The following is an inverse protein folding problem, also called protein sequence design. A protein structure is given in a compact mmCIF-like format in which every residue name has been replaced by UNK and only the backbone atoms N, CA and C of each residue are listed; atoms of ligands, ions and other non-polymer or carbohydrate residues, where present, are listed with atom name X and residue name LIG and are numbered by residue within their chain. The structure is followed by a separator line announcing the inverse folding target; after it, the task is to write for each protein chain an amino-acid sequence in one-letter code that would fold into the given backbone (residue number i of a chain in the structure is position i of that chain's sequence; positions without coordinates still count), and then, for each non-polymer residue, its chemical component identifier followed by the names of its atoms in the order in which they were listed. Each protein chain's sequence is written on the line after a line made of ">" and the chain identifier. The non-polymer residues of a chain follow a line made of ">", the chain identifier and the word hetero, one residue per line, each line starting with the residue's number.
data_IF_883513599826
#
_entry.id   IF_883513599826
#
_cell.length_a   1.000
_cell.length_b   1.000
_cell.length_c   1.000
_cell.angle_alpha   90.00
_cell.angle_beta   90.00
_cell.angle_gamma   90.00
#
_symmetry.space_group_name_H-M   'P 1'
#
loop_
_entity.id
_entity.type
_entity.pdbx_description
1 polymer ?
#
# COMPACT_ATOMS: atom_id res chain seq x y z
N UNK A 1 -7.78 23.81 -0.16
CA UNK A 1 -9.33 24.10 -1.19
C UNK A 1 -9.99 23.32 -0.26
N UNK A 2 -11.69 23.70 -0.29
CA UNK A 2 -12.36 22.95 0.28
C UNK A 2 -13.27 21.82 0.15
N UNK A 3 -13.33 20.70 0.88
CA UNK A 3 -13.94 19.51 0.69
C UNK A 3 -15.55 19.80 -0.08
N UNK A 4 -15.55 19.26 -1.24
CA UNK A 4 -16.58 18.51 -1.92
C UNK A 4 -17.48 17.71 -1.79
N UNK A 5 -18.68 18.22 -1.08
CA UNK A 5 -19.99 17.39 -0.55
C UNK A 5 -20.43 16.22 -1.38
N UNK A 6 -20.51 15.31 -1.84
CA UNK A 6 -21.09 14.13 -2.12
C UNK A 6 -22.93 14.17 -2.06
N UNK A 7 -23.84 14.87 -3.04
CA UNK A 7 -25.45 14.28 -2.51
C UNK A 7 -25.12 12.25 -3.21
N UNK A 8 -25.08 11.58 -1.88
CA UNK A 8 -25.85 10.60 -1.98
C UNK A 8 -26.91 10.17 -2.99
N UNK A 9 -27.88 10.85 -2.62
CA UNK A 9 -28.99 10.87 -3.50
C UNK A 9 -28.91 10.77 -4.84
N UNK A 10 -28.26 12.30 -5.26
CA UNK A 10 -27.92 12.76 -6.37
C UNK A 10 -27.00 11.34 -7.24
N UNK A 11 -25.53 11.17 -6.75
CA UNK A 11 -25.06 10.18 -6.75
C UNK A 11 -25.92 8.86 -7.49
N UNK A 12 -27.08 8.26 -6.67
CA UNK A 12 -27.48 7.19 -6.59
C UNK A 12 -28.55 7.14 -7.72
N UNK A 13 -28.74 8.75 -8.30
CA UNK A 13 -30.01 8.58 -9.18
C UNK A 13 -29.62 9.30 -10.51
N UNK A 14 -28.07 9.77 -10.27
CA UNK A 14 -27.47 10.47 -11.42
C UNK A 14 -26.25 9.36 -12.21
N UNK A 15 -25.91 9.02 -11.30
CA UNK A 15 -24.39 7.99 -11.53
C UNK A 15 -23.25 8.30 -11.56
N UNK A 16 -22.58 8.56 -12.79
CA UNK A 16 -21.37 8.99 -13.21
C UNK A 16 -21.52 10.07 -13.96
N UNK A 17 -23.20 10.73 -14.14
CA UNK A 17 -23.03 11.73 -15.11
C UNK A 17 -22.61 12.99 -13.89
N UNK A 18 -23.22 12.45 -12.64
CA UNK A 18 -23.74 13.52 -11.48
C UNK A 18 -21.56 13.47 -11.13
N UNK A 19 -21.19 12.22 -10.77
CA UNK A 19 -20.04 12.66 -10.15
C UNK A 19 -19.26 13.09 -11.43
N UNK A 20 -19.07 13.19 -12.67
CA UNK A 20 -18.22 13.91 -13.93
C UNK A 20 -19.19 15.51 -13.07
N UNK A 21 -20.16 15.85 -13.04
CA UNK A 21 -20.67 17.45 -12.60
C UNK A 21 -19.68 18.01 -11.90
N UNK A 22 -19.03 17.14 -10.97
CA UNK A 22 -18.54 17.81 -9.19
C UNK A 22 -17.31 18.56 -9.69
N UNK A 23 -16.99 17.81 -9.98
CA UNK A 23 -15.16 17.95 -10.44
C UNK A 23 -14.90 17.62 -12.19
N UNK A 24 -13.58 18.29 -12.93
CA UNK A 24 -13.37 18.21 -13.89
C UNK A 24 -12.02 18.46 -14.29
N UNK A 25 -11.38 16.88 -13.68
CA UNK A 25 -9.93 16.58 -14.26
C UNK A 25 -9.96 16.09 -15.45
N UNK A 26 -8.65 15.94 -16.40
CA UNK A 26 -8.54 15.08 -17.65
C UNK A 26 -6.99 14.87 -17.41
N UNK A 27 -6.22 13.86 -18.47
CA UNK A 27 -5.28 13.79 -18.57
C UNK A 27 -4.37 15.19 -18.98
N UNK A 28 -5.17 16.19 -19.83
CA UNK A 28 -4.18 17.65 -20.23
C UNK A 28 -4.50 18.64 -18.82
N UNK A 29 -5.00 18.10 -17.87
CA UNK A 29 -5.55 19.10 -16.81
C UNK A 29 -5.47 18.00 -15.41
N UNK A 30 -4.55 17.51 -15.21
CA UNK A 30 -4.56 16.60 -13.76
C UNK A 30 -4.86 17.67 -12.63
N UNK A 31 -5.70 17.11 -11.57
CA UNK A 31 -5.68 17.74 -10.33
C UNK A 31 -6.34 16.94 -9.07
N UNK A 32 -6.27 17.32 -7.93
CA UNK A 32 -6.71 16.71 -6.86
C UNK A 32 -8.42 17.17 -6.32
N UNK A 33 -9.25 16.37 -6.46
CA UNK A 33 -10.50 17.09 -5.29
C UNK A 33 -10.31 16.54 -4.47
N UNK A 34 -11.12 16.89 -2.91
CA UNK A 34 -11.15 15.92 -2.00
C UNK A 34 -12.78 15.84 -1.69
N UNK A 35 -13.33 14.79 -2.69
CA UNK A 35 -14.62 14.54 -2.35
C UNK A 35 -15.55 13.88 -0.89
N UNK A 36 -15.88 14.48 -0.14
CA UNK A 36 -17.22 14.12 0.72
C UNK A 36 -18.15 13.51 0.69
N UNK A 37 -17.88 12.15 1.18
CA UNK A 37 -19.14 11.66 1.14
C UNK A 37 -20.13 11.36 2.36
N UNK A 38 -19.29 11.07 3.45
CA UNK A 38 -19.88 11.67 4.39
C UNK A 38 -19.25 13.07 5.44
N UNK A 39 -20.23 13.87 6.74
CA UNK A 39 -19.25 14.63 6.90
C UNK A 39 -18.10 14.65 8.01
N UNK A 40 -17.94 13.69 8.40
CA UNK A 40 -16.73 13.55 9.33
C UNK A 40 -15.57 12.73 8.63
N UNK A 41 -15.36 13.05 7.17
CA UNK A 41 -14.21 13.18 6.38
C UNK A 41 -13.28 14.79 6.79
N UNK A 42 -13.90 15.44 7.40
CA UNK A 42 -13.42 17.06 7.46
C UNK A 42 -12.72 16.94 8.98
N UNK A 43 -12.92 15.13 9.94
CA UNK A 43 -12.20 15.57 10.82
C UNK A 43 -10.62 14.07 10.34
N UNK A 44 -10.66 13.71 9.09
CA UNK A 44 -9.83 13.10 8.63
C UNK A 44 -8.54 13.84 8.04
N UNK A 45 -9.29 14.74 6.90
CA UNK A 45 -8.58 16.12 5.90
C UNK A 45 -9.06 16.95 6.66
N UNK A 46 -8.72 18.15 6.80
CA UNK A 46 -8.85 19.42 7.39
C UNK A 46 -9.15 19.95 5.63
N UNK A 47 -10.47 20.66 6.52
CA UNK A 47 -11.12 21.95 5.12
C UNK A 47 -10.65 23.03 4.45
N UNK A 48 -9.17 22.97 4.95
CA UNK A 48 -8.21 24.24 4.83
C UNK A 48 -6.55 23.58 3.80
N UNK A 49 -6.89 21.69 3.43
CA UNK A 49 -5.98 21.07 3.34
C UNK A 49 -5.46 21.84 1.66
N UNK A 50 -4.38 21.34 1.25
CA UNK A 50 -3.73 21.81 0.30
C UNK A 50 -3.01 20.71 -0.68
N UNK A 51 -2.99 20.73 -1.64
CA UNK A 51 -2.99 19.82 -2.97
C UNK A 51 -1.83 20.24 -4.18
N UNK A 52 -0.96 19.32 -4.11
CA UNK A 52 -0.03 19.96 -5.02
C UNK A 52 0.75 18.26 -6.15
N UNK A 53 1.15 18.84 -7.49
CA UNK A 53 1.57 18.04 -8.08
C UNK A 53 3.29 18.19 -7.53
N UNK A 54 3.87 16.89 -7.14
CA UNK A 54 5.40 17.06 -7.02
C UNK A 54 6.12 16.19 -7.74
N UNK A 55 5.70 15.25 -8.61
CA UNK A 55 6.73 14.61 -9.78
C UNK A 55 5.65 14.78 -11.16
N UNK A 56 5.94 14.85 -12.36
CA UNK A 56 5.19 14.23 -13.36
C UNK A 56 6.70 13.70 -14.62
N UNK A 57 6.68 11.86 -14.52
CA UNK A 57 7.87 11.78 -15.65
C UNK A 57 7.27 11.12 -16.60
N UNK A 58 8.30 10.60 -17.54
CA UNK A 58 8.01 10.20 -18.67
C UNK A 58 8.15 8.87 -18.39
N UNK A 59 7.81 8.25 -16.98
CA UNK A 59 8.30 6.73 -16.89
C UNK A 59 7.57 6.48 -15.48
N UNK A 60 7.03 5.18 -15.33
CA UNK A 60 6.26 5.14 -14.04
C UNK A 60 7.11 4.71 -12.92
N UNK A 61 7.32 5.82 -12.23
CA UNK A 61 8.25 6.30 -11.23
C UNK A 61 7.42 5.77 -9.73
N UNK A 62 6.33 6.09 -9.73
CA UNK A 62 5.73 5.70 -8.30
C UNK A 62 4.09 4.66 -8.47
N UNK A 63 4.89 3.10 -8.11
CA UNK A 63 3.61 2.17 -8.58
C UNK A 63 3.60 2.01 -7.16
N UNK A 64 4.58 0.94 -6.32
CA UNK A 64 4.36 0.27 -5.35
C UNK A 64 5.25 0.68 -4.43
N UNK A 65 4.91 0.44 -3.00
CA UNK A 65 5.50 0.57 -1.55
C UNK A 65 5.24 1.89 -0.97
N UNK A 66 6.40 2.62 -0.87
CA UNK A 66 6.50 4.08 -0.12
C UNK A 66 7.01 3.92 1.52
N UNK A 67 8.46 3.30 1.20
CA UNK A 67 8.94 3.06 2.85
C UNK A 67 9.61 4.26 3.02
N UNK A 68 9.65 4.66 4.28
CA UNK A 68 10.02 5.92 4.62
C UNK A 68 11.58 5.01 5.34
N UNK A 69 12.94 6.39 4.90
CA UNK A 69 14.29 6.60 5.37
C UNK A 69 14.16 7.38 6.14
N UNK A 70 14.75 7.68 7.23
CA UNK A 70 14.93 8.57 8.33
C UNK A 70 16.37 9.06 7.94
N UNK A 71 17.26 8.77 7.73
CA UNK A 71 18.79 8.84 7.52
C UNK A 71 18.64 9.46 6.76
N UNK A 72 18.22 9.69 5.34
CA UNK A 72 18.08 10.32 4.06
C UNK A 72 16.70 11.19 3.82
N UNK A 73 15.99 11.32 5.14
CA UNK A 73 14.92 11.96 5.25
C UNK A 73 13.72 11.48 3.53
N UNK A 74 13.68 10.29 3.15
CA UNK A 74 13.42 9.89 2.03
C UNK A 74 12.20 8.99 2.16
N UNK A 75 11.21 8.84 0.65
CA UNK A 75 10.42 8.09 1.01
C UNK A 75 10.83 7.22 -0.83
N UNK A 76 11.39 5.43 0.02
CA UNK A 76 11.32 4.70 -1.07
C UNK A 76 10.41 4.24 -2.08
N UNK A 77 10.43 3.45 -3.04
CA UNK A 77 9.10 3.45 -4.22
C UNK A 77 9.75 2.59 -4.91
N UNK A 78 8.90 1.90 -5.35
CA UNK A 78 9.71 0.49 -6.41
C UNK A 78 8.94 1.36 -8.02
N UNK A 79 9.52 1.35 -8.74
CA UNK A 79 8.46 1.68 -10.53
C UNK A 79 7.82 0.53 -10.72
N UNK A 80 7.54 0.77 -11.97
CA UNK A 80 6.79 0.06 -12.59
C UNK A 80 7.69 -0.66 -13.35
N UNK A 81 7.21 -2.10 -13.61
CA UNK A 81 7.97 -3.09 -14.91
C UNK A 81 7.89 -2.33 -16.26
N UNK A 82 8.77 -2.30 -16.80
CA UNK A 82 8.80 -1.83 -18.30
C UNK A 82 9.24 -3.06 -19.56
N UNK A 83 10.24 -4.08 -18.79
CA UNK A 83 11.09 -5.20 -19.64
C UNK A 83 12.00 -5.85 -19.07
N UNK A 84 12.28 -6.78 -19.27
CA UNK A 84 13.55 -7.45 -18.56
C UNK A 84 14.95 -6.98 -18.65
N UNK A 85 14.88 -6.01 -19.55
CA UNK A 85 16.41 -5.38 -19.56
C UNK A 85 16.15 -3.84 -19.10
N UNK A 86 14.63 -3.54 -18.96
CA UNK A 86 14.39 -2.46 -18.08
C UNK A 86 13.38 -2.78 -17.18
N UNK A 87 14.34 -3.28 -16.12
CA UNK A 87 13.04 -3.51 -14.38
C UNK A 87 12.61 -2.89 -13.63
N UNK A 88 12.17 -3.50 -12.51
CA UNK A 88 11.80 -2.33 -11.40
C UNK A 88 12.73 -1.48 -11.13
N UNK A 89 12.87 -0.44 -10.80
CA UNK A 89 14.29 0.63 -10.36
C UNK A 89 13.46 0.91 -8.65
N UNK A 90 14.10 1.16 -8.40
CA UNK A 90 13.42 2.15 -6.72
C UNK A 90 13.78 3.36 -6.97
N UNK A 91 12.97 3.84 -7.15
CA UNK A 91 12.31 5.69 -6.62
C UNK A 91 12.64 6.23 -5.60
N UNK A 92 13.21 7.17 -4.85
CA UNK A 92 13.65 7.78 -3.94
C UNK A 92 13.11 9.11 -4.23
N UNK A 93 11.95 9.61 -2.81
CA UNK A 93 11.90 10.67 -3.31
C UNK A 93 12.12 11.79 -1.89
N UNK A 94 12.82 12.71 -2.35
CA UNK A 94 13.42 13.18 -1.00
C UNK A 94 12.04 13.88 -0.26
N UNK A 95 11.57 14.20 1.03
CA UNK A 95 11.08 14.48 1.79
C UNK A 95 11.26 16.43 2.37
N UNK A 96 12.62 16.60 1.75
CA UNK A 96 12.67 17.73 2.02
C UNK A 96 12.13 18.76 1.05
N UNK A 97 12.52 18.48 -0.37
CA UNK A 97 12.68 19.17 -1.65
C UNK A 97 11.60 18.40 -3.20
N UNK A 98 11.11 17.31 -2.37
CA UNK A 98 10.61 16.27 -3.24
C UNK A 98 11.08 16.58 -4.94
N UNK A 99 12.39 16.38 -4.88
CA UNK A 99 13.58 15.92 -5.42
C UNK A 99 13.09 14.26 -5.61
N UNK A 100 13.57 13.97 -6.84
CA UNK A 100 13.09 12.31 -7.29
C UNK A 100 14.07 11.73 -8.13
N UNK A 101 15.28 11.04 -7.48
CA UNK A 101 16.29 10.05 -7.78
C UNK A 101 16.06 8.48 -7.80
N UNK A 102 16.45 7.93 -8.77
CA UNK A 102 16.42 6.28 -9.17
C UNK A 102 17.64 5.61 -8.24
N UNK A 103 17.37 4.54 -8.66
CA UNK A 103 18.21 4.05 -7.64
C UNK A 103 17.89 2.26 -7.95
N UNK A 104 19.03 1.25 -7.76
CA UNK A 104 18.85 0.15 -7.81
C UNK A 104 19.47 -0.50 -6.04
N UNK A 105 18.75 -1.59 -6.07
CA UNK A 105 19.42 -1.93 -4.41
C UNK A 105 20.09 -3.46 -4.75
N UNK A 106 20.94 -3.34 -4.27
CA UNK A 106 21.66 -5.13 -4.18
C UNK A 106 20.73 -6.04 -3.91
N UNK A 107 20.74 -7.11 -4.87
CA UNK A 107 19.66 -8.92 -4.65
C UNK A 107 18.23 -7.97 -4.80
N UNK A 108 17.72 -7.01 -5.13
CA UNK A 108 16.22 -6.47 -5.40
C UNK A 108 15.97 -6.25 -7.19
N UNK A 109 15.66 -7.81 -7.64
CA UNK A 109 15.15 -8.05 -8.95
C UNK A 109 13.98 -7.39 -9.66
N UNK A 110 12.75 -7.49 -8.72
CA UNK A 110 11.47 -7.24 -9.17
C UNK A 110 10.49 -6.74 -7.94
N UNK A 111 11.30 -5.60 -7.45
CA UNK A 111 10.66 -4.81 -6.37
C UNK A 111 9.00 -4.60 -6.35
N UNK A 112 8.47 -4.88 -5.44
CA UNK A 112 7.01 -4.37 -5.31
C UNK A 112 6.43 -3.85 -4.34
N UNK A 113 5.92 -4.13 -3.91
CA UNK A 113 5.13 -3.77 -1.85
C UNK A 113 6.64 -3.78 -1.43
N UNK A 114 6.72 -3.10 0.15
CA UNK A 114 7.35 -2.72 0.90
C UNK A 114 7.21 -2.44 2.18
N UNK A 115 7.67 -2.88 3.54
CA UNK A 115 7.89 -2.09 4.72
C UNK A 115 8.90 -1.77 5.50
N UNK A 116 9.30 -0.77 6.16
CA UNK A 116 10.04 -0.22 7.42
C UNK A 116 10.39 -1.72 8.03
N UNK A 117 11.26 -2.55 8.67
CA UNK A 117 11.67 -3.75 9.23
C UNK A 117 12.57 -3.37 10.05
N UNK A 118 12.13 -4.29 10.99
CA UNK A 118 13.11 -4.69 12.50
C UNK A 118 13.77 -6.04 12.28
N UNK A 119 14.86 -6.39 11.96
CA UNK A 119 15.41 -7.50 12.53
C UNK A 119 14.99 -8.10 13.82
N UNK A 120 15.14 -9.15 13.63
CA UNK A 120 14.94 -9.81 15.78
C UNK A 120 16.55 -9.38 16.51
N UNK A 121 15.89 -9.21 17.49
CA UNK A 121 16.72 -8.31 18.49
C UNK A 121 17.39 -6.63 18.08
N UNK A 122 16.46 -6.31 17.42
CA UNK A 122 16.88 -4.57 16.62
C UNK A 122 16.02 -3.97 17.88
N UNK A 123 16.73 -3.08 17.72
CA UNK A 123 16.27 -1.69 18.89
C UNK A 123 14.69 -1.22 18.51
N UNK A 124 13.93 -1.41 18.87
CA UNK A 124 12.49 -1.15 18.92
C UNK A 124 12.02 0.17 19.43
N UNK A 125 13.33 0.80 20.13
CA UNK A 125 12.75 2.40 20.84
C UNK A 125 13.28 3.76 19.75
N UNK A 126 13.95 3.34 18.47
CA UNK A 126 14.54 3.88 17.35
C UNK A 126 13.77 3.82 16.33
N UNK A 127 14.02 4.51 15.02
CA UNK A 127 13.49 4.07 13.70
C UNK A 127 14.04 3.25 13.51
N UNK A 128 12.84 1.97 12.13
CA UNK A 128 13.65 0.95 11.64
C UNK A 128 14.48 1.02 11.10
N UNK A 129 15.30 0.41 11.00
CA UNK A 129 16.90 0.19 10.63
C UNK A 129 17.30 -0.09 9.65
N UNK A 130 16.03 -0.88 8.89
CA UNK A 130 15.97 -1.92 7.44
C UNK A 130 14.98 -1.37 6.93
N UNK A 131 14.65 -1.93 5.56
CA UNK A 131 13.56 -2.15 5.01
C UNK A 131 13.26 -3.62 4.45
N UNK A 132 12.18 -3.96 4.74
CA UNK A 132 11.89 -5.21 3.76
C UNK A 132 11.08 -5.04 2.38
N UNK A 133 11.79 -5.60 1.70
CA UNK A 133 10.82 -5.50 0.52
C UNK A 133 10.34 -7.16 0.04
N UNK A 134 9.13 -7.11 -0.89
CA UNK A 134 9.03 -8.53 -1.80
C UNK A 134 9.52 -8.01 -3.03
N UNK A 135 10.09 -8.80 -3.37
CA UNK A 135 11.17 -8.68 -4.66
C UNK A 135 9.96 -10.41 -5.76
N UNK A 136 9.56 -9.89 -6.29
CA UNK A 136 8.61 -10.95 -7.22
C UNK A 136 9.53 -11.93 -8.11
N UNK A 137 10.98 -11.64 -8.18
CA UNK A 137 12.20 -12.75 -8.58
C UNK A 137 11.16 -12.37 -10.58
N UNK A 138 12.32 -13.37 -10.77
CA UNK A 138 11.63 -13.26 -12.46
C UNK A 138 12.16 -14.58 -13.14
N UNK A 139 12.42 -14.71 -14.29
CA UNK A 139 13.21 -16.17 -15.16
C UNK A 139 14.55 -16.82 -14.33
N UNK A 140 15.16 -16.30 -14.10
CA UNK A 140 16.34 -16.32 -13.30
C UNK A 140 16.44 -16.16 -11.93
N UNK A 141 15.75 -15.42 -11.01
CA UNK A 141 16.32 -15.03 -9.86
C UNK A 141 14.57 -15.20 -8.79
N UNK A 142 14.43 -16.19 -8.05
CA UNK A 142 13.97 -16.19 -6.95
C UNK A 142 13.08 -15.14 -6.42
N UNK A 143 11.79 -15.29 -6.46
CA UNK A 143 10.63 -14.88 -5.44
C UNK A 143 10.68 -14.64 -4.08
N UNK A 144 11.15 -13.47 -3.69
CA UNK A 144 11.54 -13.40 -1.97
C UNK A 144 11.59 -12.81 -1.19
N UNK A 145 11.46 -12.44 0.26
CA UNK A 145 11.43 -11.20 0.98
C UNK A 145 13.08 -11.34 1.16
N UNK A 146 13.11 -9.69 0.75
CA UNK A 146 14.63 -8.90 0.87
C UNK A 146 14.67 -8.33 1.92
N UNK A 147 15.30 -8.52 3.23
CA UNK A 147 16.13 -7.43 3.77
C UNK A 147 16.92 -6.23 3.50
N UNK A 148 16.95 -5.33 3.35
CA UNK A 148 17.75 -4.23 2.77
C UNK A 148 18.12 -2.93 3.99
N UNK A 149 19.24 -2.82 3.83
CA UNK A 149 20.09 -1.33 4.96
C UNK A 149 19.88 -0.51 3.54
N UNK A 150 19.15 0.42 3.25
CA UNK A 150 19.39 1.49 1.92
C UNK A 150 20.48 2.17 2.04
N UNK A 151 21.09 2.37 3.74
CA UNK A 151 22.52 3.19 3.80
C UNK A 151 23.44 2.82 3.41
N UNK A 152 23.73 1.52 3.55
CA UNK A 152 25.18 0.54 3.46
C UNK A 152 24.88 0.08 2.72
N UNK A 153 23.55 -0.27 1.34
CA UNK A 153 23.40 -1.10 0.60
C UNK A 153 23.30 -2.67 0.86
N UNK A 154 23.98 -2.90 2.28
CA UNK A 154 23.52 -4.09 2.71
C UNK A 154 22.07 -4.97 2.61
N UNK A 155 22.09 -6.14 2.43
CA UNK A 155 20.95 -7.41 1.86
C UNK A 155 20.85 -8.60 2.61
N UNK A 156 19.87 -8.84 2.91
CA UNK A 156 19.32 -10.43 3.24
C UNK A 156 18.40 -11.05 2.48
N UNK A 157 18.59 -12.24 2.19
CA UNK A 157 17.07 -12.69 1.36
C UNK A 157 16.47 -13.59 2.70
N UNK A 158 15.34 -12.91 3.22
CA UNK A 158 14.89 -13.48 4.31
C UNK A 158 14.09 -15.25 4.66
N UNK A 159 13.30 -15.34 3.20
CA UNK A 159 12.85 -16.14 2.69
C UNK A 159 12.82 -16.24 1.28
N UNK A 160 12.68 -17.02 0.84
CA UNK A 160 12.82 -17.39 -1.20
C UNK A 160 11.36 -18.46 -1.28
N UNK A 161 11.03 -19.35 -0.26
CA UNK A 161 9.73 -20.31 -0.50
C UNK A 161 8.90 -21.10 0.62
N UNK A 162 8.12 -21.40 0.07
CA UNK A 162 7.46 -22.38 1.16
C UNK A 162 7.15 -24.13 1.13
N UNK A 163 7.42 -24.87 1.98
CA UNK A 163 7.84 -26.47 1.57
C UNK A 163 8.48 -26.50 0.55
N UNK A 164 9.76 -26.22 -0.13
CA UNK A 164 10.28 -26.13 -1.18
C UNK A 164 10.29 -25.69 -2.60
N UNK A 165 9.07 -25.09 -2.70
CA UNK A 165 8.86 -24.70 -3.23
C UNK A 165 8.74 -22.96 -3.17
N UNK A 166 9.57 -22.06 -4.20
CA UNK A 166 9.50 -20.93 -4.69
C UNK A 166 8.21 -20.22 -4.77
N UNK A 167 8.20 -19.29 -4.00
CA UNK A 167 6.51 -17.67 -3.79
C UNK A 167 6.55 -17.62 -5.36
N UNK A 168 4.94 -17.41 -5.94
CA UNK A 168 4.73 -16.90 -7.07
C UNK A 168 4.91 -15.78 -7.63
N UNK A 169 5.61 -14.70 -6.45
CA UNK A 169 5.63 -13.55 -7.07
C UNK A 169 5.47 -12.63 -5.66
N UNK A 170 5.91 -12.01 -4.69
CA UNK A 170 5.31 -11.76 -3.81
C UNK A 170 4.85 -10.23 -3.79
N UNK A 171 3.55 -9.53 -3.61
CA UNK A 171 3.46 -8.70 -3.66
C UNK A 171 3.73 -7.17 -2.86
N UNK A 172 3.11 -7.40 -1.39
CA UNK A 172 3.11 -6.77 -0.58
C UNK A 172 3.12 -6.95 1.02
N UNK A 173 3.72 -6.56 1.92
CA UNK A 173 4.19 -7.17 3.56
C UNK A 173 4.58 -6.35 4.23
N UNK A 174 3.89 -6.69 5.35
CA UNK A 174 3.36 -5.74 6.95
C UNK A 174 4.67 -6.76 8.25
N UNK A 175 5.16 -5.85 9.13
CA UNK A 175 5.71 -6.57 9.95
C UNK A 175 4.70 -6.17 11.45
N UNK A 176 4.01 -7.56 12.11
CA UNK A 176 3.11 -7.13 13.10
C UNK A 176 3.61 -6.59 13.96
N UNK A 177 3.33 -5.01 14.82
CA UNK A 177 4.05 -4.62 15.65
C UNK A 177 4.60 -4.82 17.03
N UNK A 178 3.56 -6.30 17.13
CA UNK A 178 3.99 -6.62 18.90
C UNK A 178 4.71 -8.07 18.67
N UNK A 179 4.88 -9.12 17.42
CA UNK A 179 5.10 -9.95 17.18
C UNK A 179 6.43 -9.79 16.34
N UNK A 180 6.57 -9.06 15.87
CA UNK A 180 8.01 -8.98 14.64
C UNK A 180 7.57 -9.79 13.34
N UNK A 181 6.84 -10.26 13.36
CA UNK A 181 6.55 -11.57 12.12
C UNK A 181 6.16 -10.65 10.97
N UNK A 182 6.68 -11.08 9.94
CA UNK A 182 6.30 -10.74 8.37
C UNK A 182 4.85 -11.63 7.63
N UNK A 183 4.24 -10.71 7.57
CA UNK A 183 2.59 -11.35 6.95
C UNK A 183 2.43 -10.31 5.73
N UNK A 184 2.47 -11.43 4.50
CA UNK A 184 2.53 -11.06 2.86
C UNK A 184 2.00 -11.76 2.17
N UNK A 185 2.04 -11.05 1.01
CA UNK A 185 0.59 -11.78 -0.14
C UNK A 185 1.48 -12.22 -0.82
N UNK A 186 0.95 -13.73 -1.52
CA UNK A 186 1.89 -13.95 -3.13
C UNK A 186 0.83 -14.30 -3.77
N UNK A 187 0.59 -13.23 -4.54
CA UNK A 187 -0.61 -13.46 -6.07
C UNK A 187 0.39 -13.97 -7.04
N UNK A 188 0.24 -13.64 -8.48
CA UNK A 188 0.49 -14.25 -9.47
C UNK A 188 0.78 -13.06 -10.76
N UNK A 189 1.07 -12.16 -10.31
CA UNK A 189 1.08 -10.71 -11.07
C UNK A 189 2.36 -11.01 -12.11
N UNK A 190 3.52 -11.46 -11.29
CA UNK A 190 4.56 -11.72 -12.61
C UNK A 190 4.26 -12.56 -13.69
N UNK A 191 3.33 -13.69 -13.59
CA UNK A 191 2.98 -15.02 -14.41
C UNK A 191 2.36 -14.08 -15.53
N UNK A 192 1.12 -13.74 -15.13
CA UNK A 192 0.47 -12.99 -15.65
C UNK A 192 0.44 -12.12 -16.77
N UNK A 193 1.90 -10.91 -16.07
CA UNK A 193 2.94 -9.93 -16.93
C UNK A 193 3.94 -10.82 -17.69
N UNK A 194 3.67 -12.02 -17.74
CA UNK A 194 5.16 -13.17 -18.82
C UNK A 194 6.42 -12.78 -18.13
N UNK A 195 6.84 -12.28 -16.94
CA UNK A 195 8.71 -12.52 -16.19
C UNK A 195 8.39 -13.01 -15.42
N UNK A 196 7.51 -14.01 -14.75
CA UNK A 196 7.70 -15.11 -14.00
C UNK A 196 7.17 -16.50 -14.42
N UNK A 197 7.48 -17.57 -14.27
CA UNK A 197 7.07 -19.08 -14.55
C UNK A 197 5.54 -19.32 -14.18
N UNK A 198 4.89 -20.29 -14.58
CA UNK A 198 3.81 -20.43 -14.06
C UNK A 198 3.95 -20.66 -12.45
N UNK A 199 2.91 -20.25 -11.56
CA UNK A 199 3.13 -20.84 -9.97
C UNK A 199 3.41 -22.27 -9.48
N UNK A 200 3.57 -22.46 -8.38
CA UNK A 200 3.97 -23.67 -7.54
C UNK A 200 3.06 -23.43 -6.46
N UNK A 201 2.83 -22.70 -6.16
CA UNK A 201 2.20 -22.21 -4.67
C UNK A 201 0.67 -21.42 -4.91
N UNK A 202 -0.56 -21.65 -4.55
CA UNK A 202 -1.73 -21.11 -4.73
C UNK A 202 -1.46 -19.95 -4.05
N UNK A 203 -2.59 -18.57 -4.31
CA UNK A 203 -2.48 -17.03 -3.84
C UNK A 203 -2.98 -17.77 -2.48
N UNK A 204 -2.19 -17.07 -1.34
CA UNK A 204 -2.27 -17.27 -0.51
C UNK A 204 -1.58 -16.15 0.80
N UNK A 205 -2.20 -15.60 1.51
CA UNK A 205 -1.67 -14.65 2.91
C UNK A 205 -0.62 -15.94 3.43
N UNK A 206 0.45 -15.10 3.90
CA UNK A 206 1.67 -16.06 4.49
C UNK A 206 2.19 -14.96 6.07
N UNK A 207 2.15 -15.53 6.99
CA UNK A 207 2.87 -15.47 8.18
C UNK A 207 4.46 -15.93 8.12
N UNK A 208 5.34 -15.12 8.22
CA UNK A 208 7.25 -15.51 8.82
C UNK A 208 7.61 -15.34 9.97
N UNK A 209 8.19 -16.31 10.72
CA UNK A 209 8.53 -15.64 12.21
C UNK A 209 10.07 -15.85 11.43
N UNK A 210 11.24 -14.22 11.29
CA UNK A 210 12.36 -14.31 10.89
C UNK A 210 13.19 -15.22 12.31
N UNK A 211 12.77 -14.85 13.54
CA UNK A 211 13.42 -15.86 14.49
C UNK A 211 13.60 -17.17 14.71
N UNK A 212 12.40 -17.91 14.33
CA UNK A 212 12.85 -19.16 14.62
C UNK A 212 12.68 -19.98 12.92
N UNK A 213 12.36 -19.02 11.90
CA UNK A 213 12.36 -19.79 10.55
C UNK A 213 10.97 -20.53 10.27
N UNK A 214 9.61 -20.14 11.30
CA UNK A 214 8.30 -20.91 10.91
C UNK A 214 7.60 -20.15 9.70
N UNK A 215 7.36 -20.29 8.74
CA UNK A 215 6.18 -19.87 7.69
C UNK A 215 5.00 -20.90 7.58
N UNK A 216 3.63 -20.15 7.93
CA UNK A 216 2.69 -19.94 8.22
C UNK A 216 1.73 -19.67 7.12
N UNK A 217 0.61 -20.42 6.07
CA UNK A 217 -0.16 -19.66 5.39
C UNK A 217 -1.54 -20.07 6.17
N UNK A 218 -1.92 -18.56 6.32
CA UNK A 218 -2.74 -17.34 6.96
C UNK A 218 -4.34 -17.75 6.47
N UNK A 219 -4.77 -18.03 4.91
CA UNK A 219 -5.88 -18.08 4.09
C UNK A 219 -5.47 -17.96 2.79
N UNK A 220 -6.56 -18.73 2.13
CA UNK A 220 -6.39 -18.80 0.85
C UNK A 220 -7.91 -18.69 -0.15
N UNK A 221 -8.28 -19.04 -1.20
CA UNK A 221 -9.39 -18.95 -1.77
C UNK A 221 -9.87 -17.19 -2.14
N UNK A 222 -8.57 -16.15 -2.23
CA UNK A 222 -8.66 -14.97 -3.37
C UNK A 222 -8.71 -14.81 -4.65
N UNK A 223 -9.03 -14.54 -5.38
CA UNK A 223 -8.72 -14.42 -7.01
C UNK A 223 -7.60 -13.51 -7.04
N UNK A 224 -7.28 -12.45 -6.42
CA UNK A 224 -5.93 -12.04 -6.73
C UNK A 224 -5.70 -11.14 -5.49
N UNK A 225 -5.17 -11.57 -4.46
CA UNK A 225 -4.83 -10.53 -2.85
C UNK A 225 -3.67 -9.72 -3.60
N UNK A 226 -3.62 -8.54 -3.02
CA UNK A 226 -2.63 -7.47 -2.80
C UNK A 226 -2.40 -6.91 -1.62
N UNK A 227 -2.66 -5.77 -1.71
CA UNK A 227 -2.41 -5.08 -0.27
C UNK A 227 -2.57 -5.72 0.91
N UNK A 228 -2.09 -5.61 1.90
CA UNK A 228 -2.54 -5.78 3.50
C UNK A 228 -1.79 -4.95 4.30
N UNK A 229 -2.91 -4.29 5.20
CA UNK A 229 -2.90 -3.68 6.56
C UNK A 229 -3.31 -4.27 7.82
N UNK A 230 -2.77 -4.05 9.07
CA UNK A 230 -3.15 -4.32 10.19
C UNK A 230 -4.10 -2.92 10.58
N UNK A 231 -5.24 -3.14 11.62
CA UNK A 231 -5.58 -2.17 11.98
C UNK A 231 -4.71 -1.30 13.71
N UNK A 232 -5.22 -0.43 13.79
CA UNK A 232 -4.33 0.04 14.67
C UNK A 232 -3.99 -0.64 16.30
N UNK A 233 -5.18 -1.47 16.46
CA UNK A 233 -4.81 -2.14 17.81
C UNK A 233 -4.49 -3.68 17.67
N UNK A 234 -4.33 -3.73 16.16
CA UNK A 234 -3.51 -4.76 15.74
C UNK A 234 -4.95 -5.98 15.78
N UNK A 235 -6.02 -6.18 16.47
CA UNK A 235 -6.84 -7.03 15.88
C UNK A 235 -7.51 -7.37 15.11
N UNK A 236 -7.42 -6.73 13.78
CA UNK A 236 -8.12 -7.09 12.37
C UNK A 236 -6.94 -6.70 11.52
N UNK A 237 -6.97 -7.73 10.61
CA UNK A 237 -6.56 -7.50 9.23
C UNK A 237 -7.16 -7.51 8.13
N UNK A 238 -6.58 -6.45 7.55
CA UNK A 238 -7.61 -6.19 6.11
C UNK A 238 -6.24 -6.60 4.94
N UNK A 239 -6.92 -7.20 3.88
CA UNK A 239 -6.38 -7.77 2.65
C UNK A 239 -7.45 -7.01 1.81
N UNK A 240 -7.01 -6.45 0.39
CA UNK A 240 -7.55 -6.46 -0.53
C UNK A 240 -7.56 -7.92 -1.73
N UNK A 241 -8.46 -7.74 -2.44
CA UNK A 241 -8.70 -9.00 -3.83
C UNK A 241 -8.94 -8.04 -4.87
N UNK A 242 -8.09 -7.55 -5.68
CA UNK A 242 -8.27 -7.17 -6.97
C UNK A 242 -8.51 -8.38 -8.04
N UNK A 243 -9.04 -9.25 -8.01
CA UNK A 243 -9.38 -10.59 -9.19
C UNK A 243 -10.50 -9.64 -10.25
N UNK A 244 -11.07 -8.88 -9.97
CA UNK A 244 -11.69 -7.47 -10.92
C UNK A 244 -10.77 -6.95 -12.35
N UNK A 245 -9.27 -7.10 -11.98
CA UNK A 245 -8.02 -6.89 -13.06
C UNK A 245 -6.59 -8.10 -12.70
N UNK A 246 -7.16 -8.52 -13.68
CA UNK A 246 -5.81 -9.47 -13.94
C UNK A 246 -5.55 -9.04 -15.52
N UNK A 247 -5.90 -10.80 -16.41
CA UNK A 247 -5.64 -9.99 -17.98
C UNK A 247 -6.11 -8.82 -18.06
N UNK A 248 -7.63 -9.18 -18.15
CA UNK A 248 -8.73 -8.48 -18.61
C UNK A 248 -9.49 -7.89 -17.60
N UNK A 249 -10.43 -6.85 -17.76
CA UNK A 249 -11.35 -5.76 -17.07
C UNK A 249 -12.66 -6.94 -16.84
N UNK A 250 -13.32 -7.79 -15.71
CA UNK A 250 -14.11 -8.39 -15.35
C UNK A 250 -14.95 -7.88 -14.24
N UNK A 251 -15.95 -6.96 -14.03
CA UNK A 251 -15.96 -5.90 -13.13
C UNK A 251 -17.30 -6.86 -12.03
N UNK A 252 -17.50 -8.08 -12.35
CA UNK A 252 -18.46 -9.39 -11.32
C UNK A 252 -17.35 -9.99 -11.17
N UNK A 253 -15.54 -9.93 -10.66
CA UNK A 253 -14.94 -10.41 -9.87
C UNK A 253 -14.51 -9.29 -8.59
N UNK A 254 -14.15 -9.79 -7.54
CA UNK A 254 -13.61 -8.87 -6.61
C UNK A 254 -12.56 -7.79 -6.76
N UNK A 255 -13.36 -6.60 -5.91
CA UNK A 255 -12.39 -5.00 -6.45
C UNK A 255 -13.20 -5.13 -4.81
N UNK A 256 -12.83 -5.63 -3.83
CA UNK A 256 -13.11 -5.47 -2.23
C UNK A 256 -11.74 -5.68 -1.66
N UNK A 257 -12.12 -5.63 -0.44
CA UNK A 257 -10.90 -5.10 0.68
C UNK A 257 -12.23 -6.02 2.03
N UNK A 258 -11.29 -7.26 2.41
CA UNK A 258 -11.53 -8.56 3.64
C UNK A 258 -11.10 -8.03 4.80
N UNK A 259 -11.54 -7.88 5.76
CA UNK A 259 -11.51 -7.92 7.24
C UNK A 259 -11.25 -9.44 7.95
N UNK A 260 -10.33 -9.80 8.57
CA UNK A 260 -10.36 -10.97 9.92
C UNK A 260 -9.76 -10.65 10.86
N UNK A 261 -10.55 -11.04 11.99
CA UNK A 261 -10.17 -11.14 13.34
C UNK A 261 -8.29 -11.76 13.29
N UNK A 262 -7.85 -11.18 14.23
CA UNK A 262 -6.54 -11.64 14.51
C UNK A 262 -6.40 -12.57 15.88
N UNK A 263 -6.84 -13.64 16.04
CA UNK A 263 -6.05 -14.72 17.38
C UNK A 263 -4.97 -15.31 17.43
N UNK A 264 -4.74 -15.20 18.63
CA UNK A 264 -3.10 -15.03 19.30
C UNK A 264 -2.12 -14.56 18.51
N UNK A 265 -2.36 -13.67 18.22
CA UNK A 265 -1.91 -12.92 17.27
C UNK A 265 -0.76 -13.77 16.45
N UNK A 266 -1.21 -14.77 15.50
CA UNK A 266 -0.73 -15.16 14.42
C UNK A 266 -1.92 -16.46 13.67
N UNK A 267 -2.78 -16.22 13.79
CA UNK A 267 -4.25 -17.04 12.98
C UNK A 267 -5.23 -16.04 12.27
N UNK A 268 -5.37 -16.10 11.60
CA UNK A 268 -6.83 -15.30 11.16
C UNK A 268 -8.17 -16.21 11.35
N UNK A 269 -8.98 -15.35 11.73
CA UNK A 269 -10.49 -15.87 11.97
C UNK A 269 -11.92 -15.11 11.04
N UNK A 270 -12.95 -15.59 10.76
CA UNK A 270 -13.71 -14.55 10.80
C UNK A 270 -13.60 -13.56 9.47
N UNK A 271 -13.28 -13.82 8.48
CA UNK A 271 -13.19 -13.67 7.50
C UNK A 271 -14.68 -13.12 6.96
N UNK A 272 -14.49 -11.37 6.43
CA UNK A 272 -15.85 -10.56 5.89
C UNK A 272 -15.70 -9.82 5.12
N UNK A 273 -16.79 -10.15 4.18
CA UNK A 273 -16.28 -8.30 3.32
C UNK A 273 -16.37 -7.01 4.01
N UNK A 274 -15.56 -6.23 4.00
CA UNK A 274 -15.45 -5.03 4.72
C UNK A 274 -15.83 -4.01 3.95
N UNK A 275 -14.99 -3.68 2.70
CA UNK A 275 -15.39 -2.77 1.89
C UNK A 275 -15.61 -2.85 0.63
N UNK A 276 -16.24 -2.03 -0.96
CA UNK A 276 -15.81 -2.60 -2.14
C UNK A 276 -15.53 -1.06 -2.94
N UNK A 277 -14.43 -1.34 -3.54
CA UNK A 277 -14.07 0.14 -3.99
C UNK A 277 -14.99 0.55 -5.58
N UNK A 278 -15.80 1.46 -5.30
CA UNK A 278 -16.35 1.86 -6.65
C UNK A 278 -15.77 2.18 -7.69
N UNK A 279 -14.37 2.41 -7.84
CA UNK A 279 -13.81 3.04 -9.09
C UNK A 279 -12.59 1.77 -9.06
N UNK A 280 -12.33 0.84 -10.14
CA UNK A 280 -11.14 -0.17 -10.43
C UNK A 280 -11.09 -0.75 -9.26
N UNK A 281 -9.38 -0.96 -8.68
CA UNK A 281 -9.28 -1.94 -7.27
C UNK A 281 -9.24 -1.40 -6.44
N UNK A 282 -9.03 -2.31 -5.35
CA UNK A 282 -8.79 -1.40 -4.01
C UNK A 282 -6.94 -2.34 -4.20
N UNK A 283 -5.72 -1.36 -4.43
CA UNK A 283 -4.36 -1.74 -4.54
C UNK A 283 -3.66 -1.94 -3.26
N UNK A 284 -2.75 -1.02 -2.84
CA UNK A 284 -2.09 -1.20 -1.66
C UNK A 284 -3.50 -0.18 -0.56
N UNK A 285 -3.48 -1.12 0.82
CA UNK A 285 -4.42 -0.92 1.88
C UNK A 285 -3.26 -0.49 2.84
N UNK A 286 -3.83 0.55 3.90
CA UNK A 286 -3.25 1.14 4.83
C UNK A 286 -4.38 1.77 5.86
N UNK A 287 -4.04 1.88 7.01
CA UNK A 287 -4.67 2.09 8.08
C UNK A 287 -4.20 3.64 9.06
N UNK A 288 -5.18 4.13 9.68
CA UNK A 288 -4.81 5.23 10.63
C UNK A 288 -4.93 5.18 11.79
N UNK A 289 -4.64 5.83 12.99
CA UNK A 289 -4.83 5.38 14.50
C UNK A 289 -5.83 5.68 14.72
N UNK A 290 -6.86 6.39 14.27
CA UNK A 290 -8.42 6.13 14.39
C UNK A 290 -9.21 4.93 13.81
N UNK A 291 -8.36 4.54 13.20
CA UNK A 291 -9.12 2.88 12.32
C UNK A 291 -9.75 2.79 11.36
N UNK A 292 -9.94 3.96 10.20
CA UNK A 292 -10.01 4.38 9.04
C UNK A 292 -9.17 3.41 7.98
N UNK A 293 -9.74 2.92 7.40
CA UNK A 293 -9.18 2.12 6.49
C UNK A 293 -8.84 2.78 4.94
N UNK A 294 -7.40 3.05 4.13
CA UNK A 294 -7.53 3.85 2.83
C UNK A 294 -6.57 2.80 2.08
N UNK A 295 -7.12 2.90 0.68
CA UNK A 295 -6.15 2.41 -0.39
C UNK A 295 -6.66 3.04 -1.38
N UNK A 296 -5.46 3.27 -2.44
CA UNK A 296 -5.00 3.36 -3.52
C UNK A 296 -6.20 2.12 -4.72
N UNK A 297 -7.04 3.45 -5.17
CA UNK A 297 -8.10 2.93 -6.30
C UNK A 297 -8.44 3.71 -7.63
N UNK A 298 -9.14 3.37 -8.21
CA UNK A 298 -9.20 3.29 -9.52
C UNK A 298 -9.12 5.13 -9.81
N UNK A 299 -9.74 5.77 -9.14
CA UNK A 299 -10.04 7.49 -9.25
C UNK A 299 -9.20 8.59 -8.45
N UNK A 300 -8.32 7.52 -7.33
CA UNK A 300 -7.63 8.10 -6.67
C UNK A 300 -7.34 7.00 -5.14
N UNK A 301 -7.26 7.93 -3.89
CA UNK A 301 -7.33 6.92 -2.78
C UNK A 301 -8.57 7.21 -1.80
N UNK A 302 -9.46 6.25 -1.39
CA UNK A 302 -10.16 6.03 -1.27
C UNK A 302 -10.55 5.76 0.50
N UNK A 303 -11.19 6.45 1.19
CA UNK A 303 -11.28 5.68 2.63
C UNK A 303 -12.22 5.61 3.29
N UNK A 304 -12.43 4.50 4.00
CA UNK A 304 -13.50 3.99 4.96
C UNK A 304 -12.79 4.19 6.61
N UNK A 305 -14.28 4.21 7.06
CA UNK A 305 -14.56 4.12 8.74
C UNK A 305 -14.20 2.80 9.22
N UNK A 306 -14.06 2.28 10.66
CA UNK A 306 -13.91 1.16 10.77
C UNK A 306 -15.14 0.05 10.62
N UNK A 307 -16.34 0.91 10.22
CA UNK A 307 -17.41 -0.07 9.90
C UNK A 307 -17.86 -0.12 8.42
N UNK A 308 -16.23 0.19 7.38
CA UNK A 308 -16.57 -0.59 5.65
C UNK A 308 -17.26 0.98 5.50
N UNK A 309 -17.90 2.07 6.04
CA UNK A 309 -18.72 2.98 5.18
C UNK A 309 -17.56 4.14 4.45
N UNK A 310 -17.72 4.45 3.52
CA UNK A 310 -17.23 5.29 2.80
C UNK A 310 -16.93 7.09 3.00
N UNK A 311 -15.94 7.32 3.58
CA UNK A 311 -15.67 9.15 4.42
C UNK A 311 -15.86 9.89 3.26
N UNK A 312 -14.57 9.45 2.52
CA UNK A 312 -14.15 10.29 1.63
C UNK A 312 -13.23 9.77 0.47
N UNK A 313 -13.00 10.77 -0.73
CA UNK A 313 -12.00 10.35 -1.36
C UNK A 313 -10.76 11.15 -2.12
N UNK A 314 -10.02 11.16 -1.58
CA UNK A 314 -8.34 11.67 -2.64
C UNK A 314 -8.52 12.08 -3.86
N UNK A 315 -9.59 12.39 -4.74
CA UNK A 315 -9.63 12.05 -6.32
C UNK A 315 -9.12 12.61 -7.16
N UNK A 316 -8.22 11.86 -7.88
CA UNK A 316 -7.11 12.26 -9.07
C UNK A 316 -7.91 12.42 -10.42
N UNK A 317 -8.92 11.75 -10.66
CA UNK A 317 -9.34 11.23 -11.70
C UNK A 317 -8.39 10.12 -13.01
N UNK A 318 -7.26 9.77 -11.73
CA UNK A 318 -6.58 8.48 -12.81
C UNK A 318 -6.36 7.46 -11.43
N UNK A 319 -6.09 6.59 -11.79
CA UNK A 319 -5.33 5.60 -10.36
C UNK A 319 -4.44 5.71 -10.00
N UNK A 320 -4.64 5.64 -8.94
CA UNK A 320 -3.33 5.37 -7.79
C UNK A 320 -3.15 4.21 -7.06
N UNK A 321 -2.09 3.61 -7.47
CA UNK A 321 -1.96 2.68 -7.31
C UNK A 321 -1.16 2.15 -5.06
N UNK A 322 -0.53 3.43 -4.96
CA UNK A 322 -0.42 3.06 -3.65
C UNK A 322 -0.39 5.03 -2.63
N UNK A 323 0.34 4.93 -1.47
CA UNK A 323 0.13 5.67 -1.66
C UNK A 323 1.00 5.74 -0.23
N UNK A 324 1.91 7.00 0.67
CA UNK A 324 2.30 6.33 2.19
C UNK A 324 1.94 7.70 2.60
N UNK A 325 2.06 7.64 3.91
CA UNK A 325 1.62 8.63 5.09
C UNK A 325 3.48 8.95 5.38
N UNK A 326 2.62 10.52 5.85
CA UNK A 326 3.93 11.57 6.36
C UNK A 326 3.57 11.84 7.61
N UNK A 327 4.04 12.87 8.65
CA UNK A 327 3.42 13.64 8.79
C UNK A 327 2.96 14.85 8.61
N UNK A 328 1.15 15.34 9.13
CA UNK A 328 0.42 16.00 8.35
C UNK A 328 0.49 16.10 7.36
N UNK A 329 0.77 14.85 6.12
CA UNK A 329 0.63 14.83 4.58
C UNK A 329 0.29 13.29 4.32
N UNK A 330 0.34 13.19 3.05
CA UNK A 330 -0.16 11.50 2.26
C UNK A 330 0.80 12.01 0.92
N UNK A 331 1.49 11.31 0.47
CA UNK A 331 2.21 11.33 -0.53
C UNK A 331 1.39 10.06 -1.61
N UNK A 332 0.49 10.55 -2.83
CA UNK A 332 0.14 9.91 -3.30
C UNK A 332 0.78 9.37 -4.72
N UNK A 333 0.53 8.12 -4.48
CA UNK A 333 1.30 7.32 -6.40
C UNK A 333 0.41 7.16 -7.19
N UNK A 334 0.87 7.36 -8.55
CA UNK A 334 -0.11 7.71 -9.52
C UNK A 334 0.61 7.31 -10.99
N UNK A 335 1.84 6.48 -10.81
CA UNK A 335 2.48 5.85 -11.54
C UNK A 335 3.12 6.93 -12.08
N UNK A 336 3.10 7.31 -13.01
CA UNK A 336 4.41 8.50 -13.47
C UNK A 336 4.02 9.64 -12.87
N UNK A 337 3.36 9.97 -11.88
CA UNK A 337 3.24 11.07 -11.17
C UNK A 337 2.98 11.10 -10.08
N UNK A 338 3.50 11.66 -9.02
CA UNK A 338 3.06 11.76 -7.35
C UNK A 338 2.33 12.88 -7.01
N UNK A 339 1.84 13.20 -6.07
CA UNK A 339 1.12 14.21 -5.39
C UNK A 339 1.14 14.29 -3.99
N UNK A 340 1.27 15.32 -3.62
CA UNK A 340 1.33 15.67 -1.83
C UNK A 340 0.07 16.34 -1.56
N UNK A 341 -0.79 15.55 -0.45
CA UNK A 341 -1.66 16.71 -0.06
C UNK A 341 -1.71 16.73 1.38
N UNK A 342 -1.40 18.04 1.49
CA UNK A 342 -1.13 18.53 3.22
C UNK A 342 -2.37 18.64 3.91
N UNK A 343 -2.44 18.86 5.24
CA UNK A 343 -3.55 18.93 6.14
C UNK A 343 -4.44 18.00 6.54
N UNK A 344 -3.58 16.80 6.91
CA UNK A 344 -4.24 15.33 6.77
C UNK A 344 -4.08 15.29 8.25
N UNK A 345 -5.01 15.34 9.06
CA UNK A 345 -5.46 15.15 10.04
C UNK A 345 -5.62 13.77 10.81
N UNK A 346 -5.78 12.79 10.27
CA UNK A 346 -5.49 11.19 10.32
C UNK A 346 -3.88 11.12 10.53
N UNK A 347 -3.24 10.30 11.39
CA UNK A 347 -2.23 9.79 11.44
C UNK A 347 -2.33 8.14 10.80
N UNK A 348 -1.29 8.13 10.06
CA UNK A 348 -1.07 6.81 9.04
C UNK A 348 -0.34 5.88 10.37
N UNK A 349 -0.81 4.68 10.79
CA UNK A 349 -0.59 3.63 12.00
C UNK A 349 1.29 3.79 11.85
N UNK A 350 1.85 3.45 10.66
CA UNK A 350 3.00 3.34 10.59
C UNK A 350 4.06 5.04 10.96
N UNK A 351 3.29 5.76 10.85
CA UNK A 351 4.05 7.21 11.10
C UNK A 351 5.05 7.28 12.51
N UNK A 352 4.20 6.94 13.52
CA UNK A 352 4.85 7.20 14.73
C UNK A 352 5.91 6.22 14.63
N UNK A 353 6.00 4.55 14.21
CA UNK A 353 7.12 4.23 14.43
C UNK A 353 8.43 4.27 13.29
N UNK A 354 7.88 4.64 12.38
CA UNK A 354 8.49 5.26 10.96
C UNK A 354 9.74 6.57 11.26
N UNK A 355 8.47 7.36 11.59
CA UNK A 355 9.51 8.91 11.85
C UNK A 355 10.02 8.81 12.94
N UNK A 356 9.85 8.10 14.26
CA UNK A 356 9.82 8.05 15.59
C UNK A 356 9.37 9.20 16.25
N UNK A 357 7.79 9.78 15.67
CA UNK A 357 7.40 10.74 16.52
C UNK A 357 6.48 10.13 17.52
N UNK A 358 6.93 9.06 18.28
CA UNK A 358 6.61 8.66 20.09
C UNK A 358 5.32 10.04 20.56
N UNK A 359 5.83 10.79 20.39
CA UNK A 359 5.15 12.15 21.36
C UNK A 359 3.53 12.14 20.93
N UNK A 360 3.65 12.14 19.54
CA UNK A 360 1.88 12.15 18.90
C UNK A 360 1.19 11.79 20.04
N UNK A 361 0.40 12.24 20.53
CA UNK A 361 -0.81 11.74 21.46
C UNK A 361 -1.34 10.32 20.93
N UNK A 362 -1.60 10.60 19.39
CA UNK A 362 -2.56 9.61 18.74
C UNK A 362 -1.75 8.32 18.70
N UNK A 363 -0.25 8.07 18.51
CA UNK A 363 0.72 7.47 18.63
C UNK A 363 0.13 6.22 20.03
N UNK A 364 -0.64 6.74 20.69
CA UNK A 364 -0.51 5.89 22.03
C UNK A 364 -2.55 5.25 22.21
N UNK A 365 -3.16 5.81 21.02
CA UNK A 365 -4.28 5.23 20.85
C UNK A 365 -4.04 3.92 20.21
N UNK A 366 -4.25 2.79 21.39
CA UNK A 366 -4.24 1.04 21.24
C UNK A 366 -5.98 0.79 21.22
#
# INVERSE_FOLDING_TARGET
>A
MSLINVDLHALATGGADYLASLYAFNDSNPGIALLSYDSTFADVIDTNASTRKIADLDWQAFHEGGVYNKEDNSLYVSSNYVSLADNINMTVLSLDDYSVRSTQLPGLAMANGGSSYYPPNADQSTTPPMQVWCDQGDLEAYAKLLAVNVNTNESEALIIGYNGRNFSGLNDVRQHPETGDLWFTDPEYGYIQNFRAEPMLPRHIYRFEPSTGVVQVLDDGFVQLNGLEFSPDYKTLYVSDTGAQESDLDLSRPATIYAYDIVDNKRLENKRLFAFADSGIPDGVHTDTDGNVWAGCGDGVHIWNPEGILLGKIYLGETSNNFAFAPGKVIVFANARAWVVEGINALGREVCKDFGVDSDPRCCKK
#
